data_IF_049952452451
#
_entry.id   IF_049952452451
#
_cell.length_a   1.000
_cell.length_b   1.000
_cell.length_c   1.000
_cell.angle_alpha   90.00
_cell.angle_beta   90.00
_cell.angle_gamma   90.00
#
_symmetry.space_group_name_H-M   'P 1'
#
loop_
_entity.id
_entity.type
_entity.pdbx_description
1 polymer ?
#
# COMPACT_ATOMS: atom_id res chain seq x y z
N UNK A 1 -19.41 -2.59 9.44
CA UNK A 1 -20.62 -2.81 8.80
C UNK A 1 -21.82 -2.40 9.89
N UNK A 2 -21.62 -2.38 11.15
CA UNK A 2 -22.70 -2.13 12.25
C UNK A 2 -23.31 -0.34 12.08
N UNK A 3 -22.40 0.14 12.26
CA UNK A 3 -22.96 1.60 12.05
C UNK A 3 -23.22 1.99 10.69
N UNK A 4 -23.39 1.22 9.50
CA UNK A 4 -23.72 1.38 8.57
C UNK A 4 -25.26 0.65 8.15
N UNK A 5 -24.95 -0.34 9.10
CA UNK A 5 -26.57 -0.76 9.06
C UNK A 5 -27.29 -0.31 9.70
N UNK A 6 -26.90 0.40 10.74
CA UNK A 6 -27.77 1.61 11.75
C UNK A 6 -28.47 2.52 11.15
N UNK A 7 -27.20 2.97 10.68
CA UNK A 7 -27.56 3.99 9.75
C UNK A 7 -28.52 4.16 8.31
N UNK A 8 -28.42 2.69 8.00
CA UNK A 8 -29.70 2.97 6.83
C UNK A 8 -31.35 2.53 7.39
N UNK A 9 -31.12 1.47 8.39
CA UNK A 9 -32.51 1.42 9.06
C UNK A 9 -32.87 2.76 9.71
N UNK A 10 -32.13 3.70 10.41
CA UNK A 10 -32.77 5.15 11.26
C UNK A 10 -33.30 5.95 9.44
N UNK A 11 -32.75 5.73 8.81
CA UNK A 11 -33.24 6.48 7.27
C UNK A 11 -34.25 6.12 7.17
N UNK A 12 -34.04 4.71 6.80
CA UNK A 12 -35.65 4.13 5.90
C UNK A 12 -36.73 4.50 7.29
N UNK A 13 -36.94 4.56 8.92
CA UNK A 13 -37.46 5.13 9.60
C UNK A 13 -38.27 6.14 9.58
N UNK A 14 -37.08 6.78 9.33
CA UNK A 14 -37.61 8.57 8.60
C UNK A 14 -38.33 8.51 7.60
N UNK A 15 -37.83 7.84 6.80
CA UNK A 15 -38.72 7.84 5.38
C UNK A 15 -40.03 7.77 5.33
N UNK A 16 -40.30 6.58 5.99
CA UNK A 16 -41.23 5.81 6.70
C UNK A 16 -42.31 6.49 7.28
N UNK A 17 -41.65 7.13 8.55
CA UNK A 17 -42.21 8.29 9.34
C UNK A 17 -42.43 9.82 8.50
N UNK A 18 -41.91 10.11 7.55
CA UNK A 18 -42.52 11.21 6.59
C UNK A 18 -43.68 10.81 5.32
N UNK A 19 -43.07 9.92 4.69
CA UNK A 19 -44.37 9.13 4.47
C UNK A 19 -45.72 8.99 5.03
N UNK A 20 -45.85 8.34 6.44
CA UNK A 20 -47.08 8.20 6.81
C UNK A 20 -47.72 9.07 6.91
N UNK A 21 -46.88 10.39 7.63
CA UNK A 21 -47.52 11.70 8.53
C UNK A 21 -48.39 12.38 6.93
N UNK A 22 -48.28 11.80 5.49
CA UNK A 22 -48.83 12.60 4.72
C UNK A 22 -49.89 11.76 4.41
N UNK A 23 -50.49 10.72 4.50
CA UNK A 23 -51.86 10.11 4.86
C UNK A 23 -52.74 11.13 5.38
N UNK A 24 -52.34 12.59 6.10
CA UNK A 24 -53.17 13.60 6.99
C UNK A 24 -53.88 14.48 5.65
N UNK A 25 -53.18 14.23 4.56
CA UNK A 25 -54.06 15.24 3.78
C UNK A 25 -53.51 17.07 3.57
N UNK A 26 -52.22 17.18 4.91
CA UNK A 26 -51.76 18.20 4.51
C UNK A 26 -50.02 18.43 4.49
N UNK A 27 -50.27 19.06 2.65
CA UNK A 27 -48.72 19.16 2.46
C UNK A 27 -47.59 20.18 3.49
N UNK A 28 -46.84 19.45 3.71
CA UNK A 28 -45.47 19.89 4.66
C UNK A 28 -44.62 20.11 3.69
N UNK A 29 -44.54 20.87 2.75
CA UNK A 29 -43.21 21.34 2.21
C UNK A 29 -41.84 21.20 2.87
N UNK A 30 -41.75 21.64 4.27
CA UNK A 30 -40.46 21.78 4.89
C UNK A 30 -40.27 20.24 5.57
N UNK A 31 -40.63 18.86 5.48
CA UNK A 31 -41.06 17.55 5.79
C UNK A 31 -40.39 17.16 4.10
N UNK A 32 -40.75 17.26 3.14
CA UNK A 32 -40.34 16.59 1.87
C UNK A 32 -38.63 17.60 1.75
N UNK A 33 -38.36 18.46 1.90
CA UNK A 33 -37.12 19.04 2.30
C UNK A 33 -36.30 18.53 2.80
N UNK A 34 -36.69 18.07 3.91
CA UNK A 34 -36.09 17.64 5.67
C UNK A 34 -35.84 15.91 4.89
N UNK A 35 -36.52 15.11 4.41
CA UNK A 35 -36.15 14.25 4.10
C UNK A 35 -35.28 13.29 2.69
N UNK A 36 -35.25 14.65 1.74
CA UNK A 36 -34.12 14.95 0.74
C UNK A 36 -33.06 15.02 1.50
N UNK A 37 -32.67 16.24 2.22
CA UNK A 37 -31.62 16.83 2.83
C UNK A 37 -30.64 15.42 3.40
N UNK A 38 -31.38 14.85 4.44
CA UNK A 38 -31.26 13.64 4.91
C UNK A 38 -30.76 12.67 4.01
N UNK A 39 -31.63 12.02 3.46
CA UNK A 39 -31.34 11.16 1.94
C UNK A 39 -30.21 11.42 1.34
N UNK A 40 -30.10 13.05 0.96
CA UNK A 40 -28.42 12.89 0.24
C UNK A 40 -27.24 13.01 1.24
N UNK A 41 -27.37 13.55 2.53
CA UNK A 41 -26.37 13.21 3.29
C UNK A 41 -26.40 11.79 3.36
N UNK A 42 -26.74 10.84 3.81
CA UNK A 42 -26.57 9.88 3.56
C UNK A 42 -26.17 9.29 2.63
N UNK A 43 -26.45 9.40 1.40
CA UNK A 43 -25.66 9.37 0.12
C UNK A 43 -24.29 9.64 -0.18
N UNK A 44 -24.12 10.72 0.69
CA UNK A 44 -22.51 11.60 0.39
C UNK A 44 -21.95 10.59 1.31
N UNK A 45 -22.42 10.28 2.37
CA UNK A 45 -21.56 9.80 3.94
C UNK A 45 -20.86 8.22 3.25
N UNK A 46 -21.95 7.55 2.63
CA UNK A 46 -21.58 6.06 2.35
C UNK A 46 -20.92 6.49 0.84
N UNK A 47 -20.61 7.32 0.10
CA UNK A 47 -20.10 7.85 -1.14
C UNK A 47 -18.37 7.83 -0.35
N UNK A 48 -18.69 8.68 0.77
CA UNK A 48 -17.05 9.36 0.95
C UNK A 48 -16.21 7.62 2.30
N UNK A 49 -17.25 7.02 2.46
CA UNK A 49 -17.60 5.64 3.42
C UNK A 49 -16.88 4.78 2.42
N UNK A 50 -17.23 4.59 1.43
CA UNK A 50 -17.06 3.61 0.03
C UNK A 50 -15.41 4.04 0.12
N UNK A 51 -15.17 5.38 -0.60
CA UNK A 51 -13.81 5.74 -1.08
C UNK A 51 -12.63 5.48 -0.08
N UNK A 52 -13.19 5.98 1.23
CA UNK A 52 -12.40 5.62 2.48
C UNK A 52 -11.95 4.07 3.02
N UNK A 53 -12.76 3.31 2.89
CA UNK A 53 -12.74 1.78 3.23
C UNK A 53 -12.08 1.21 1.71
N UNK A 54 -12.11 1.54 0.69
CA UNK A 54 -11.08 0.94 -0.25
C UNK A 54 -9.61 1.42 -0.57
N UNK A 55 -9.30 2.23 0.53
CA UNK A 55 -7.40 1.93 1.07
C UNK A 55 -7.54 1.41 2.20
N UNK A 56 -6.68 -0.14 1.95
CA UNK A 56 -6.43 -0.32 3.21
C UNK A 56 -5.72 0.52 4.19
N UNK A 57 -6.50 0.12 5.24
CA UNK A 57 -5.65 1.32 6.84
C UNK A 57 -4.42 0.90 7.10
N UNK A 58 -3.91 1.55 7.58
CA UNK A 58 -2.50 1.75 8.31
C UNK A 58 -2.68 0.58 8.81
N UNK A 59 -1.16 -0.59 9.30
CA UNK A 59 -0.24 -0.16 9.67
C UNK A 59 1.00 0.65 7.99
N UNK A 60 0.18 0.02 7.02
CA UNK A 60 1.07 0.13 5.54
C UNK A 60 1.50 1.07 4.90
N UNK A 61 1.23 2.47 5.55
CA UNK A 61 1.67 3.82 5.66
C UNK A 61 2.31 4.45 6.64
N UNK A 62 2.65 3.52 7.74
CA UNK A 62 3.44 4.47 8.40
C UNK A 62 5.01 4.73 8.40
N UNK A 63 5.22 5.95 8.50
CA UNK A 63 6.54 5.78 9.00
C UNK A 63 7.02 5.47 10.08
N UNK A 64 8.10 4.65 10.74
CA UNK A 64 7.91 3.92 11.98
C UNK A 64 8.78 2.06 12.03
N UNK A 65 9.03 1.84 12.75
CA UNK A 65 9.56 0.88 13.01
C UNK A 65 11.05 0.61 12.07
N UNK A 66 11.17 -0.55 11.49
CA UNK A 66 12.36 -0.58 10.77
C UNK A 66 11.65 0.00 9.01
N UNK A 67 10.86 1.25 8.72
CA UNK A 67 10.75 1.17 7.60
C UNK A 67 10.43 2.88 7.71
N UNK A 68 11.56 3.44 8.46
CA UNK A 68 11.75 5.23 8.72
C UNK A 68 12.44 5.75 7.70
N UNK A 69 11.78 6.99 7.38
CA UNK A 69 12.25 7.74 6.57
C UNK A 69 11.95 9.35 6.86
N UNK A 70 12.80 10.34 6.53
CA UNK A 70 12.82 11.72 6.72
C UNK A 70 12.52 12.28 5.38
N UNK A 71 12.48 13.70 5.34
CA UNK A 71 12.43 14.55 4.54
C UNK A 71 12.99 14.37 3.79
N UNK A 72 14.47 13.65 3.51
CA UNK A 72 15.41 14.20 2.41
C UNK A 72 14.80 12.59 1.51
N UNK A 73 13.85 11.53 2.20
CA UNK A 73 13.66 10.49 1.76
C UNK A 73 12.58 10.87 0.51
N UNK A 74 11.45 12.04 1.38
CA UNK A 74 10.48 12.13 0.47
C UNK A 74 10.89 13.11 -0.97
N UNK A 75 11.78 13.88 -0.29
CA UNK A 75 12.34 15.03 -1.62
C UNK A 75 12.41 13.75 -2.72
N UNK A 76 13.59 12.81 -2.53
CA UNK A 76 14.14 11.82 -3.48
C UNK A 76 12.86 11.23 -4.22
N UNK A 77 11.74 10.92 -3.26
CA UNK A 77 10.84 10.44 -3.90
C UNK A 77 10.11 11.01 -4.71
N UNK A 78 9.62 12.22 -4.26
CA UNK A 78 9.09 13.07 -5.35
C UNK A 78 9.20 13.51 -6.45
N UNK A 79 10.66 13.19 -6.44
CA UNK A 79 11.62 13.94 -7.89
C UNK A 79 11.52 12.22 -8.64
N UNK A 80 11.25 11.33 -7.79
CA UNK A 80 11.34 9.86 -8.95
C UNK A 80 9.94 10.00 -9.72
N UNK A 81 8.87 10.81 -8.49
CA UNK A 81 8.03 10.43 -9.04
C UNK A 81 6.82 11.40 -9.76
N UNK A 82 7.87 12.60 -10.01
CA UNK A 82 7.30 13.86 -10.65
C UNK A 82 6.31 13.81 -11.83
N UNK A 83 6.44 12.79 -12.79
CA UNK A 83 5.69 12.71 -13.86
C UNK A 83 4.83 11.71 -14.07
N UNK A 84 4.39 10.89 -12.50
CA UNK A 84 3.20 10.27 -12.20
C UNK A 84 2.26 10.80 -12.37
N UNK A 85 0.67 10.38 -12.35
CA UNK A 85 -0.23 10.34 -12.59
C UNK A 85 -1.14 9.65 -11.51
N UNK A 86 -0.65 8.63 -11.63
CA UNK A 86 -1.28 7.74 -10.72
C UNK A 86 -0.25 6.35 -9.93
N UNK A 87 -0.86 5.51 -9.31
CA UNK A 87 -0.16 5.15 -8.13
C UNK A 87 0.65 3.94 -8.47
N UNK A 88 -0.04 3.37 -9.60
CA UNK A 88 0.87 2.54 -11.05
C UNK A 88 2.14 2.79 -11.18
N UNK A 89 2.07 4.09 -11.89
CA UNK A 89 3.08 4.67 -12.67
C UNK A 89 4.31 5.29 -11.31
N UNK A 90 3.66 5.64 -10.30
CA UNK A 90 4.25 6.16 -9.16
C UNK A 90 5.43 4.56 -8.48
N UNK A 91 4.42 3.72 -8.43
CA UNK A 91 5.11 2.22 -7.95
C UNK A 91 6.28 1.73 -8.80
N UNK A 92 6.00 2.01 -10.47
CA UNK A 92 6.73 1.26 -11.34
C UNK A 92 8.04 2.50 -11.84
N UNK A 93 7.79 4.11 -11.30
CA UNK A 93 9.08 4.94 -11.34
C UNK A 93 10.02 4.48 -10.16
N UNK A 94 9.58 4.04 -9.05
CA UNK A 94 10.25 3.97 -7.79
C UNK A 94 10.76 2.42 -8.23
N UNK A 95 10.78 1.05 -8.56
CA UNK A 95 11.12 0.19 -8.87
C UNK A 95 12.26 0.16 -10.15
N UNK A 96 11.90 0.86 -11.17
CA UNK A 96 12.77 1.37 -12.00
C UNK A 96 13.89 1.88 -11.39
N UNK A 97 13.90 2.92 -10.42
CA UNK A 97 14.93 3.93 -10.26
C UNK A 97 15.94 2.69 -9.26
N UNK A 98 15.19 2.31 -8.43
CA UNK A 98 15.84 1.47 -7.87
C UNK A 98 17.35 0.57 -8.39
N UNK A 99 16.28 -0.05 -9.41
CA UNK A 99 16.99 -1.23 -10.48
C UNK A 99 18.24 -0.69 -11.21
N UNK A 100 17.95 0.64 -11.56
CA UNK A 100 18.96 1.43 -12.28
C UNK A 100 20.15 2.17 -11.16
N UNK A 101 19.63 2.25 -10.04
CA UNK A 101 20.59 2.80 -8.70
C UNK A 101 20.85 2.48 -7.81
N UNK A 102 20.82 1.26 -7.69
CA UNK A 102 21.48 0.00 -6.23
C UNK A 102 22.36 -1.07 -6.77
N UNK A 103 22.88 -1.32 -5.89
CA UNK A 103 23.90 -2.70 -6.05
C UNK A 103 23.55 -3.50 -5.07
N UNK A 104 23.84 -4.96 -5.33
CA UNK A 104 23.55 -5.55 -4.63
C UNK A 104 24.79 -5.61 -3.40
N UNK A 105 25.10 -5.76 -1.93
CA UNK A 105 26.28 -5.88 -1.25
C UNK A 105 26.35 -7.34 -1.18
N UNK A 106 27.27 -8.03 -2.05
CA UNK A 106 27.29 -9.29 -1.33
C UNK A 106 28.47 -9.29 -0.28
N UNK A 107 29.07 -8.50 0.41
CA UNK A 107 30.05 -8.32 1.34
C UNK A 107 29.56 -8.14 2.47
N UNK A 108 28.23 -8.16 3.04
CA UNK A 108 27.33 -7.89 3.69
C UNK A 108 27.71 -9.05 5.13
N UNK A 109 28.00 -8.61 5.56
CA UNK A 109 28.46 -10.14 7.38
C UNK A 109 27.10 -9.04 8.10
N UNK A 110 26.12 -9.64 8.39
CA UNK A 110 25.02 -9.44 9.27
C UNK A 110 25.56 -9.67 10.39
N UNK A 111 25.43 -8.88 11.23
CA UNK A 111 25.47 -8.81 12.65
C UNK A 111 23.75 -8.41 13.56
N UNK A 112 24.03 -7.10 12.85
CA UNK A 112 22.24 -6.71 13.35
C UNK A 112 21.49 -6.29 11.79
N UNK A 113 20.17 -7.08 11.73
CA UNK A 113 19.36 -6.25 10.37
C UNK A 113 18.58 -5.39 10.88
N UNK A 114 19.39 -3.88 11.24
CA UNK A 114 18.88 -2.65 11.09
C UNK A 114 19.01 -1.62 9.86
N UNK A 115 17.75 -1.59 9.55
CA UNK A 115 17.55 -0.92 8.49
C UNK A 115 17.92 0.82 8.73
N UNK A 116 18.90 1.57 7.48
CA UNK A 116 19.32 2.86 7.65
C UNK A 116 19.34 3.07 6.29
N UNK A 117 18.05 4.33 5.69
CA UNK A 117 18.06 5.01 4.61
C UNK A 117 18.60 5.61 4.39
N UNK A 118 19.62 6.27 5.18
CA UNK A 118 20.48 7.17 4.54
C UNK A 118 21.78 6.42 4.15
N UNK A 119 21.93 5.59 5.02
CA UNK A 119 23.01 4.28 4.51
C UNK A 119 23.15 3.96 2.96
N UNK A 120 22.05 3.48 2.57
CA UNK A 120 21.38 2.62 1.59
C UNK A 120 21.49 3.51 0.48
N UNK A 121 21.15 4.92 0.37
CA UNK A 121 20.76 6.06 -0.50
C UNK A 121 22.54 6.85 -0.92
N UNK A 122 23.07 6.35 0.41
CA UNK A 122 24.68 7.47 -0.09
C UNK A 122 25.57 6.30 -0.55
N UNK A 123 25.46 5.06 -0.15
CA UNK A 123 26.26 4.42 -0.59
C UNK A 123 25.89 3.69 -1.95
N UNK A 124 24.84 3.57 -2.00
CA UNK A 124 23.89 2.80 -3.52
C UNK A 124 23.95 1.26 -2.93
N UNK A 125 24.16 0.71 -2.21
CA UNK A 125 24.43 -0.49 -1.98
C UNK A 125 23.69 -1.13 -0.67
N UNK A 126 23.40 -2.58 -0.73
CA UNK A 126 22.56 -2.72 0.43
C UNK A 126 22.01 -4.49 -0.05
N UNK A 127 21.42 -5.44 1.25
CA UNK A 127 20.48 -6.63 0.84
C UNK A 127 19.39 -6.60 0.61
N UNK A 128 18.26 -7.48 0.68
CA UNK A 128 17.85 -7.70 0.16
C UNK A 128 16.54 -7.17 1.29
N UNK A 129 17.34 -6.89 2.34
CA UNK A 129 15.92 -6.53 3.61
C UNK A 129 16.03 -5.12 3.14
N UNK A 130 17.50 -4.27 3.26
CA UNK A 130 17.17 -2.91 2.83
C UNK A 130 16.65 -2.36 1.51
N UNK A 131 16.55 -3.26 0.62
CA UNK A 131 15.64 -3.14 -0.70
C UNK A 131 14.59 -2.61 -0.25
N UNK A 132 13.59 -3.76 0.39
CA UNK A 132 12.92 -3.97 0.80
C UNK A 132 12.09 -2.86 1.41
N UNK A 133 12.41 -2.68 2.75
CA UNK A 133 12.37 -1.36 3.14
C UNK A 133 12.43 0.27 2.66
N UNK A 134 13.40 0.53 1.98
CA UNK A 134 13.71 1.53 1.29
C UNK A 134 12.54 1.82 0.08
N UNK A 135 12.02 0.49 -0.53
CA UNK A 135 10.93 0.68 -1.47
C UNK A 135 9.60 0.79 -0.97
N UNK A 136 9.71 0.11 0.27
CA UNK A 136 8.38 0.37 1.36
C UNK A 136 8.35 1.73 1.97
N UNK A 137 9.71 2.92 2.32
CA UNK A 137 9.73 4.06 2.29
C UNK A 137 9.10 4.69 1.70
N UNK A 138 10.09 4.59 0.30
CA UNK A 138 8.99 5.31 -1.17
C UNK A 138 7.91 5.61 -1.18
N UNK A 139 7.32 4.20 -1.07
CA UNK A 139 6.02 3.94 -1.42
C UNK A 139 5.30 4.64 -0.47
N UNK A 140 5.37 4.56 1.29
CA UNK A 140 5.00 5.06 1.72
C UNK A 140 4.82 6.62 1.83
N UNK A 141 6.16 7.15 1.97
CA UNK A 141 6.07 8.74 1.36
C UNK A 141 5.00 8.94 0.25
N UNK A 142 4.78 8.38 -0.57
CA UNK A 142 4.07 9.03 -1.70
C UNK A 142 2.44 8.15 -1.61
N UNK A 143 1.89 8.33 -0.41
CA UNK A 143 0.74 7.27 0.60
C UNK A 143 0.43 6.50 -0.22
N UNK A 144 1.56 5.24 -0.75
CA UNK A 144 1.05 3.97 -1.37
C UNK A 144 1.18 2.97 -0.13
N UNK A 145 0.17 2.16 0.18
CA UNK A 145 0.15 1.13 0.99
C UNK A 145 1.22 0.00 0.36
N UNK A 146 2.31 -0.22 1.25
CA UNK A 146 3.40 -1.07 0.97
C UNK A 146 4.32 -1.69 2.30
N UNK A 147 4.12 -2.81 2.26
CA UNK A 147 4.74 -3.95 3.30
C UNK A 147 6.13 -3.79 2.55
N UNK A 148 7.28 -4.26 4.10
CA UNK A 148 8.03 -5.37 3.64
C UNK A 148 8.18 -6.33 4.25
N UNK A 149 8.05 -7.82 4.11
CA UNK A 149 8.10 -8.82 4.15
C UNK A 149 9.10 -9.86 4.16
N UNK A 150 9.61 -9.94 5.42
CA UNK A 150 10.43 -11.14 5.25
C UNK A 150 9.98 -12.60 5.35
N UNK A 151 11.16 -13.60 4.87
CA UNK A 151 10.56 -15.22 5.26
C UNK A 151 11.50 -16.08 4.89
N UNK A 152 11.61 -17.23 5.49
CA UNK A 152 12.58 -18.07 5.38
C UNK A 152 12.26 -19.31 4.24
N UNK A 153 13.60 -19.76 3.45
CA UNK A 153 12.70 -20.47 2.03
C UNK A 153 12.58 -21.76 3.25
N UNK A 154 11.33 -22.15 2.10
CA UNK A 154 10.87 -23.70 2.65
C UNK A 154 12.33 -25.27 2.01
N UNK A 155 13.11 -24.42 1.16
CA UNK A 155 14.00 -25.16 0.59
C UNK A 155 15.05 -25.53 1.39
N UNK A 156 15.63 -24.21 1.99
CA UNK A 156 16.60 -24.29 3.31
C UNK A 156 16.52 -23.52 4.17
N UNK A 157 16.28 -23.50 5.04
CA UNK A 157 15.86 -22.97 6.44
C UNK A 157 16.81 -21.74 7.06
N UNK A 158 18.23 -21.73 6.08
CA UNK A 158 19.15 -21.46 6.27
C UNK A 158 19.11 -19.86 5.23
N UNK A 159 18.28 -19.74 4.32
CA UNK A 159 18.62 -18.74 3.53
C UNK A 159 16.89 -18.03 3.68
N UNK A 160 17.14 -16.90 4.35
CA UNK A 160 16.28 -15.51 4.74
C UNK A 160 16.67 -14.65 3.04
N UNK A 161 15.06 -14.12 2.96
CA UNK A 161 14.87 -13.23 1.83
C UNK A 161 13.58 -12.11 2.31
N UNK A 162 13.85 -10.92 1.71
CA UNK A 162 13.01 -9.35 2.15
C UNK A 162 12.25 -9.54 0.80
N UNK A 163 11.23 -9.42 0.63
CA UNK A 163 10.35 -8.54 -0.22
C UNK A 163 9.63 -7.53 -0.26
N UNK A 164 8.45 -7.31 -1.09
CA UNK A 164 7.78 -6.22 -1.06
C UNK A 164 5.97 -6.48 -1.46
N UNK A 165 5.29 -6.32 -0.43
CA UNK A 165 3.97 -6.69 -0.71
C UNK A 165 3.39 -4.58 -1.03
N UNK A 166 2.50 -4.38 -1.99
CA UNK A 166 2.12 -3.01 -2.78
C UNK A 166 1.14 -2.93 -3.58
N UNK A 167 0.16 -1.82 -2.44
CA UNK A 167 -1.53 -1.75 -2.71
C UNK A 167 -1.38 -0.62 -3.78
N UNK A 168 -2.11 -1.36 -5.71
CA UNK A 168 -2.50 -0.45 -5.87
C UNK A 168 -3.38 -0.53 -7.24
N UNK A 169 -4.44 0.29 -7.62
CA UNK A 169 -5.53 -0.49 -8.74
C UNK A 169 -6.50 -1.61 -7.87
N UNK A 170 -6.61 -1.83 -6.24
CA UNK A 170 -7.65 -2.22 -6.27
C UNK A 170 -6.83 -3.36 -5.45
N UNK A 171 -5.93 -3.79 -5.68
CA UNK A 171 -5.32 -4.86 -4.87
C UNK A 171 -3.97 -5.52 -4.51
N UNK A 172 -3.52 -6.13 -4.15
CA UNK A 172 -2.24 -6.62 -3.29
C UNK A 172 -1.50 -7.22 -4.17
N UNK A 173 -0.04 -6.72 -5.02
CA UNK A 173 0.91 -6.87 -5.48
C UNK A 173 2.30 -7.84 -5.11
N UNK A 174 2.54 -8.50 -5.16
CA UNK A 174 4.00 -9.13 -4.67
C UNK A 174 5.17 -8.44 -5.31
N UNK A 175 5.84 -7.38 -5.33
CA UNK A 175 7.27 -7.20 -5.65
C UNK A 175 8.56 -7.60 -4.96
N UNK A 176 9.24 -7.81 -6.41
CA UNK A 176 10.94 -8.19 -5.32
C UNK A 176 11.99 -7.44 -6.21
N UNK A 177 12.25 -6.33 -5.98
CA UNK A 177 13.25 -5.37 -6.60
C UNK A 177 14.98 -6.39 -6.46
N UNK A 178 15.22 -6.71 -5.58
CA UNK A 178 16.21 -7.50 -5.18
C UNK A 178 16.57 -8.56 -6.17
N UNK A 179 16.02 -9.14 -6.71
CA UNK A 179 15.59 -10.09 -7.64
C UNK A 179 16.34 -9.56 -9.44
N UNK A 180 14.96 -7.98 -9.33
CA UNK A 180 15.77 -7.57 -10.60
C UNK A 180 17.55 -6.68 -10.71
N UNK A 181 17.42 -6.41 -9.35
CA UNK A 181 19.02 -5.33 -8.83
C UNK A 181 20.04 -6.83 -9.13
N UNK A 182 20.07 -7.84 -8.78
CA UNK A 182 20.90 -9.07 -8.92
C UNK A 182 20.93 -9.62 -10.23
N UNK A 183 19.67 -9.52 -10.56
CA UNK A 183 19.79 -10.26 -12.13
C UNK A 183 20.24 -9.37 -13.16
N UNK A 184 20.21 -7.99 -13.01
CA UNK A 184 21.14 -6.54 -13.80
C UNK A 184 22.53 -7.62 -14.09
N UNK A 185 23.15 -7.53 -12.63
CA UNK A 185 24.26 -7.95 -12.74
C UNK A 185 24.86 -9.51 -12.87
N UNK A 186 24.13 -9.96 -13.06
CA UNK A 186 24.39 -11.49 -13.69
C UNK A 186 23.47 -11.89 -15.19
N UNK A 187 23.07 -10.81 -15.39
CA UNK A 187 22.64 -10.74 -16.96
C UNK A 187 21.44 -11.67 -16.74
N UNK A 188 20.99 -12.24 -15.71
CA UNK A 188 19.29 -13.40 -15.09
C UNK A 188 18.04 -12.30 -16.31
N UNK A 189 17.34 -13.49 -16.87
CA UNK A 189 16.05 -12.71 -16.92
C UNK A 189 15.33 -12.06 -15.68
N UNK A 190 14.67 -10.69 -16.08
CA UNK A 190 14.12 -9.95 -15.03
C UNK A 190 12.75 -9.92 -15.07
N UNK A 191 12.07 -9.93 -13.48
CA UNK A 191 11.48 -10.00 -13.71
C UNK A 191 10.16 -8.77 -14.04
N UNK A 192 11.16 -7.30 -14.06
CA UNK A 192 10.55 -6.33 -14.20
C UNK A 192 9.30 -5.87 -13.38
N UNK A 193 8.91 -5.23 -14.08
CA UNK A 193 7.49 -4.49 -13.32
C UNK A 193 6.63 -5.66 -13.32
N UNK A 194 6.39 -6.79 -13.05
CA UNK A 194 5.67 -7.80 -13.07
C UNK A 194 5.01 -8.17 -11.83
N UNK A 195 4.04 -7.98 -12.05
CA UNK A 195 2.66 -9.01 -11.09
C UNK A 195 3.47 -9.74 -10.42
N UNK A 196 3.93 -10.38 -9.63
CA UNK A 196 4.43 -11.57 -9.16
C UNK A 196 3.47 -12.98 -9.07
N UNK A 197 2.83 -13.89 -9.73
CA UNK A 197 1.74 -14.45 -9.86
C UNK A 197 1.60 -15.37 -8.56
N UNK A 198 0.94 -15.99 -7.93
CA UNK A 198 1.14 -17.08 -7.09
C UNK A 198 2.01 -17.91 -7.08
N UNK A 199 2.65 -18.54 -8.26
CA UNK A 199 3.39 -19.17 -8.79
C UNK A 199 4.69 -18.75 -8.65
N UNK A 200 4.99 -17.67 -9.64
CA UNK A 200 6.60 -17.02 -9.45
C UNK A 200 7.08 -15.75 -8.13
N UNK A 201 5.53 -16.10 -7.13
CA UNK A 201 5.64 -15.16 -6.18
C UNK A 201 6.78 -15.41 -4.74
N UNK A 202 7.69 -14.59 -4.40
CA UNK A 202 8.22 -15.02 -3.21
C UNK A 202 7.94 -16.12 -2.30
N UNK A 203 6.50 -15.73 -1.95
CA UNK A 203 5.50 -16.43 -1.04
C UNK A 203 5.44 -17.91 -1.16
N UNK A 204 5.58 -18.42 -2.53
CA UNK A 204 5.43 -19.71 -2.96
C UNK A 204 6.63 -20.69 -2.48
N UNK A 205 7.99 -19.90 -2.24
CA UNK A 205 9.20 -20.34 -1.87
C UNK A 205 9.56 -20.53 -0.65
N UNK A 206 8.82 -19.46 0.38
CA UNK A 206 9.28 -18.95 2.11
C UNK A 206 8.15 -18.89 2.61
N UNK A 207 8.36 -19.40 3.87
CA UNK A 207 7.31 -19.23 4.54
C UNK A 207 7.67 -17.65 5.36
N UNK A 208 6.42 -16.86 5.36
CA UNK A 208 6.55 -15.32 5.99
C UNK A 208 6.70 -15.43 7.73
N UNK A 209 8.04 -14.71 8.22
CA UNK A 209 7.82 -14.85 9.31
C UNK A 209 7.44 -13.06 9.62
N UNK A 210 7.37 -12.33 9.20
CA UNK A 210 7.62 -11.39 9.34
C UNK A 210 6.94 -10.21 8.33
N UNK A 211 6.12 -9.13 8.60
CA UNK A 211 5.39 -7.97 7.36
C UNK A 211 5.53 -6.96 8.99
N UNK A 212 6.36 -5.90 7.79
CA UNK A 212 6.24 -4.52 8.68
C UNK A 212 5.47 -3.53 8.33
#
# INVERSE_FOLDING_TARGET
LLPIITMIITAAEMMYLAIYDDSSGKDKPLTKIYVLAVSALIVVTLFISYNFVSKPETPYLLNGGNTLWDTQTEDIADEICTDCDTDAEKVQAIYSWMVANLEYDYDYHVVFQYFDVHKTLRTKQGVCFDFSHLFAAFCRSQNIPCYAVDGISYKDNSVQHSWNRVYYEGTWWNMDVTHDITGTAEGKELYGFRKLDTVSSPDADFYIIKIY
#
